data_IF_387297012414
#
_entry.id   IF_387297012414
#
_cell.length_a   1.000
_cell.length_b   1.000
_cell.length_c   1.000
_cell.angle_alpha   90.00
_cell.angle_beta   90.00
_cell.angle_gamma   90.00
#
_symmetry.space_group_name_H-M   'P 1'
#
loop_
_entity.id
_entity.type
_entity.pdbx_description
1 polymer ?
#
# COMPACT_ATOMS: atom_id res chain seq x y z
N UNK A 1 -24.09 -4.55 0.66
CA UNK A 1 -22.88 -5.13 0.03
C UNK A 1 -22.10 -4.00 0.28
N UNK A 2 -20.66 -4.74 0.15
CA UNK A 2 -19.34 -4.03 0.60
C UNK A 2 -18.92 -3.68 -0.80
N UNK A 3 -18.79 -2.39 -1.53
CA UNK A 3 -18.52 -1.67 -2.21
C UNK A 3 -17.15 -2.08 -2.13
N UNK A 4 -16.52 -2.95 -3.89
CA UNK A 4 -15.13 -2.70 -3.81
C UNK A 4 -14.44 -1.93 -5.25
N UNK A 5 -13.28 -1.09 -5.12
CA UNK A 5 -13.25 -0.60 -5.80
C UNK A 5 -11.65 -1.28 -7.07
N UNK A 6 -11.83 -1.28 -8.12
CA UNK A 6 -10.69 -1.68 -9.55
C UNK A 6 -10.08 -0.10 -9.35
N UNK A 7 -9.13 -0.18 -10.65
CA UNK A 7 -8.77 1.06 -10.84
C UNK A 7 -9.17 2.44 -10.99
N UNK A 8 -10.23 2.04 -12.02
CA UNK A 8 -11.26 3.21 -12.29
C UNK A 8 -12.02 3.83 -11.10
N UNK A 9 -12.70 2.63 -10.66
CA UNK A 9 -13.42 3.71 -9.02
C UNK A 9 -12.57 4.29 -7.92
N UNK A 10 -11.28 3.67 -8.30
CA UNK A 10 -10.38 4.55 -6.80
C UNK A 10 -10.27 5.80 -7.96
N UNK A 11 -10.21 5.93 -9.00
CA UNK A 11 -9.97 7.14 -9.69
C UNK A 11 -10.98 8.42 -9.47
N UNK A 12 -12.27 7.65 -9.95
CA UNK A 12 -13.49 8.53 -9.49
C UNK A 12 -13.82 8.68 -8.09
N UNK A 13 -13.36 7.94 -7.55
CA UNK A 13 -13.34 8.58 -5.87
C UNK A 13 -12.19 9.71 -5.84
N UNK A 14 -11.20 9.66 -5.86
CA UNK A 14 -9.89 10.93 -5.83
C UNK A 14 -10.79 12.09 -6.94
N UNK A 15 -11.53 12.10 -8.22
CA UNK A 15 -12.13 13.44 -8.39
C UNK A 15 -12.81 13.64 -7.65
N UNK A 16 -14.15 12.86 -7.19
CA UNK A 16 -15.19 13.56 -6.22
C UNK A 16 -14.38 14.38 -5.02
N UNK A 17 -13.31 13.61 -4.33
CA UNK A 17 -12.45 13.99 -3.44
C UNK A 17 -11.90 15.59 -3.74
N UNK A 18 -11.44 15.66 -4.91
CA UNK A 18 -10.94 16.55 -5.49
C UNK A 18 -11.99 18.06 -5.45
N UNK A 19 -13.35 17.29 -6.18
CA UNK A 19 -14.24 18.55 -5.75
C UNK A 19 -15.03 18.88 -4.71
N UNK A 20 -14.98 18.09 -3.20
CA UNK A 20 -14.90 18.30 -1.79
C UNK A 20 -14.19 19.00 -1.46
N UNK A 21 -12.90 19.08 -1.84
CA UNK A 21 -11.29 19.73 -1.10
C UNK A 21 -11.67 21.13 -2.01
N UNK A 22 -12.19 21.34 -3.08
CA UNK A 22 -12.14 22.35 -3.93
C UNK A 22 -13.30 23.64 -2.84
N UNK A 23 -14.80 22.90 -2.88
CA UNK A 23 -15.49 23.34 -1.80
C UNK A 23 -14.50 24.22 -0.62
N UNK A 24 -13.80 23.25 -0.18
CA UNK A 24 -13.19 23.90 1.46
C UNK A 24 -11.56 24.59 0.69
N UNK A 25 -11.39 25.30 0.25
CA UNK A 25 -10.57 25.78 -0.76
C UNK A 25 -9.29 25.02 -0.53
N UNK A 26 -9.12 24.05 0.23
CA UNK A 26 -7.58 22.98 1.02
C UNK A 26 -7.11 22.15 -0.01
N UNK A 27 -5.90 22.49 -0.02
CA UNK A 27 -5.05 21.50 -1.17
C UNK A 27 -4.77 19.78 -0.29
N UNK A 28 -4.92 18.72 -1.00
CA UNK A 28 -4.16 17.98 -0.09
C UNK A 28 -2.95 16.78 -0.27
N UNK A 29 -2.21 16.46 0.32
CA UNK A 29 -1.41 15.40 -0.24
C UNK A 29 -1.76 14.17 0.07
N UNK A 30 -2.05 12.98 -0.15
CA UNK A 30 -2.34 11.73 0.00
C UNK A 30 -0.98 10.24 -0.25
N UNK A 31 -0.85 9.90 0.25
CA UNK A 31 0.17 8.88 -0.06
C UNK A 31 -0.41 7.51 0.44
N UNK A 32 -0.58 6.89 -0.44
CA UNK A 32 -1.20 5.49 -0.35
C UNK A 32 -0.73 4.05 -0.63
N UNK A 33 -0.98 3.45 0.38
CA UNK A 33 -0.19 2.15 0.20
C UNK A 33 -1.61 1.15 0.71
N UNK A 34 -1.01 -0.20 0.75
CA UNK A 34 -1.77 -1.38 1.14
C UNK A 34 -2.49 -1.54 -0.51
N UNK A 35 -3.40 -2.37 -0.05
CA UNK A 35 -4.38 -3.35 -1.60
C UNK A 35 -4.56 -1.98 -2.23
N UNK A 36 -4.78 -0.80 -1.84
CA UNK A 36 -5.80 0.60 -2.99
C UNK A 36 -4.28 0.88 -3.82
N UNK A 37 -2.99 1.03 -3.53
CA UNK A 37 -1.64 1.17 -4.05
C UNK A 37 -0.95 0.18 -4.91
N UNK A 38 -1.40 -1.66 -4.73
CA UNK A 38 -1.62 -2.43 -5.34
C UNK A 38 -2.13 -2.34 -6.46
N UNK A 39 -3.65 -2.05 -6.46
CA UNK A 39 -4.66 -2.18 -7.17
C UNK A 39 -4.72 -0.59 -8.38
N UNK A 40 -3.76 0.10 -7.85
CA UNK A 40 -4.27 1.61 -9.04
C UNK A 40 -2.46 1.59 -9.49
N UNK A 41 -1.49 0.65 -9.00
CA UNK A 41 -0.34 1.00 -9.80
C UNK A 41 0.42 -0.31 -10.00
N UNK A 42 0.04 -1.45 -9.53
CA UNK A 42 1.01 -2.49 -9.90
C UNK A 42 -0.19 -4.05 -10.20
N UNK A 43 -1.25 -4.13 -9.83
CA UNK A 43 -2.39 -4.66 -10.50
C UNK A 43 -3.51 -4.32 -10.59
N UNK A 44 -3.26 -4.49 -12.17
CA UNK A 44 -4.74 -3.72 -12.43
C UNK A 44 -6.16 -4.44 -12.67
N UNK A 45 -6.21 -5.75 -12.28
CA UNK A 45 -7.17 -6.67 -12.32
C UNK A 45 -7.55 -6.69 -10.46
N UNK A 46 -6.51 -6.24 -9.32
CA UNK A 46 -6.80 -6.40 -8.46
C UNK A 46 -7.96 -5.00 -8.04
N UNK A 47 -8.98 -6.32 -6.89
CA UNK A 47 -9.99 -5.05 -6.06
C UNK A 47 -9.22 -4.78 -4.55
N UNK A 48 -10.05 -3.65 -4.35
CA UNK A 48 -9.71 -3.58 -2.78
C UNK A 48 -10.77 -2.58 -2.45
N UNK A 49 -11.24 -2.66 -0.92
CA UNK A 49 -12.47 -2.74 0.18
C UNK A 49 -12.52 -1.30 0.35
N UNK A 50 -10.90 -0.47 0.56
CA UNK A 50 -10.53 0.51 0.89
C UNK A 50 -9.24 1.59 1.16
N UNK A 51 -8.98 2.53 1.56
CA UNK A 51 -8.17 3.38 0.82
C UNK A 51 -7.18 3.56 1.82
N UNK A 52 -6.26 2.64 2.24
CA UNK A 52 -5.54 3.44 3.39
C UNK A 52 -4.26 3.64 2.56
N UNK A 53 -4.12 5.10 3.48
CA UNK A 53 -3.08 6.56 3.05
C UNK A 53 -2.79 7.37 4.29
N UNK A 54 -2.08 7.64 3.85
CA UNK A 54 -0.98 8.31 5.13
C UNK A 54 -1.50 10.10 4.22
N UNK A 55 -2.29 11.19 4.93
CA UNK A 55 -2.69 12.32 4.26
C UNK A 55 -3.20 13.27 5.14
N UNK A 56 -2.27 14.80 4.56
CA UNK A 56 -2.60 15.65 5.33
C UNK A 56 -3.15 17.29 4.22
N UNK A 57 -3.90 17.74 4.90
CA UNK A 57 -4.27 18.00 6.06
C UNK A 57 -5.16 16.91 6.92
N UNK A 58 -5.17 16.38 7.82
CA UNK A 58 -5.90 15.30 7.95
C UNK A 58 -7.39 15.20 8.26
N UNK A 59 -7.64 16.31 9.26
CA UNK A 59 -8.94 16.41 9.51
C UNK A 59 -9.87 17.11 8.12
N UNK A 60 -9.50 17.99 7.37
CA UNK A 60 -9.69 18.05 6.47
C UNK A 60 -10.17 17.18 5.40
N UNK A 61 -9.14 16.53 5.02
CA UNK A 61 -9.45 15.86 4.22
C UNK A 61 -10.38 14.35 4.37
N UNK A 62 -10.07 13.52 5.45
CA UNK A 62 -11.43 12.77 6.62
C UNK A 62 -12.69 13.62 6.70
N UNK A 63 -12.94 14.47 6.38
CA UNK A 63 -14.43 15.56 6.67
C UNK A 63 -14.69 15.26 5.24
N UNK A 64 -13.94 15.36 4.21
CA UNK A 64 -14.19 15.58 2.72
C UNK A 64 -14.54 14.02 2.20
N UNK A 65 -13.81 12.89 2.72
CA UNK A 65 -14.23 11.32 2.25
C UNK A 65 -15.41 11.05 2.92
N UNK A 66 -15.46 11.79 4.24
CA UNK A 66 -17.12 11.22 4.37
C UNK A 66 -18.39 11.62 3.22
N UNK A 67 -18.14 12.95 3.02
CA UNK A 67 -18.79 13.35 2.06
C UNK A 67 -18.88 12.67 0.51
N UNK A 68 -17.52 12.15 0.04
CA UNK A 68 -17.52 11.43 -0.62
C UNK A 68 -17.95 9.96 -0.70
N UNK A 69 -18.27 9.12 0.25
CA UNK A 69 -18.89 8.62 1.08
C UNK A 69 -20.19 8.04 0.79
N UNK A 70 -20.75 9.47 1.15
CA UNK A 70 -22.29 9.59 0.82
C UNK A 70 -22.56 9.93 -0.23
N UNK A 71 -21.88 10.45 -1.32
CA UNK A 71 -22.13 10.97 -2.57
C UNK A 71 -22.14 9.43 -3.78
N UNK A 72 -20.80 8.45 -3.43
CA UNK A 72 -20.41 7.33 -3.98
C UNK A 72 -20.86 5.87 -3.50
N UNK A 73 -22.00 6.15 -2.09
CA UNK A 73 -22.54 5.02 -1.51
C UNK A 73 -21.49 4.22 -0.68
N UNK A 74 -20.07 4.52 -0.38
CA UNK A 74 -19.14 3.82 -0.18
C UNK A 74 -19.56 3.41 1.79
N UNK A 75 -18.40 3.10 2.04
CA UNK A 75 -18.39 2.67 3.31
C UNK A 75 -17.41 4.13 3.80
N UNK A 76 -18.09 4.47 5.24
CA UNK A 76 -17.44 5.88 6.15
C UNK A 76 -16.31 5.78 6.06
N UNK A 77 -15.32 4.97 5.84
CA UNK A 77 -13.79 4.22 6.37
C UNK A 77 -13.25 4.13 4.93
N UNK A 78 -14.07 4.59 4.05
CA UNK A 78 -13.26 3.47 2.18
C UNK A 78 -11.91 4.92 2.73
N UNK A 79 -11.60 5.68 3.13
CA UNK A 79 -10.22 6.23 2.88
C UNK A 79 -10.42 6.63 4.42
N UNK A 80 -8.85 5.72 4.29
CA UNK A 80 -8.68 5.44 6.15
C UNK A 80 -6.69 5.79 6.28
N UNK A 81 -6.44 6.18 7.46
CA UNK A 81 -4.90 6.35 7.85
C UNK A 81 -4.49 5.20 8.52
N UNK A 82 -5.04 4.32 8.75
CA UNK A 82 -4.98 3.28 9.66
C UNK A 82 -3.36 2.71 9.58
N UNK A 83 -2.97 2.69 8.47
CA UNK A 83 -1.86 2.09 7.68
C UNK A 83 -0.59 2.98 8.45
N UNK A 84 -0.55 4.21 8.95
CA UNK A 84 0.06 5.19 9.17
C UNK A 84 1.08 4.66 10.83
N UNK A 85 0.87 3.72 12.14
CA UNK A 85 1.39 3.51 12.72
C UNK A 85 2.17 2.41 12.36
N UNK A 86 2.48 2.13 11.20
CA UNK A 86 3.26 1.04 10.41
C UNK A 86 4.01 1.30 9.18
N UNK A 87 4.00 2.71 8.95
CA UNK A 87 4.97 3.25 7.84
C UNK A 87 6.06 3.28 7.95
N UNK A 88 7.16 2.92 7.43
CA UNK A 88 8.87 3.11 7.78
C UNK A 88 8.96 4.38 7.60
N UNK A 89 8.49 5.52 7.42
CA UNK A 89 8.95 7.43 7.32
C UNK A 89 8.86 7.29 5.67
N UNK A 90 9.28 8.55 5.32
CA UNK A 90 9.52 8.91 3.80
C UNK A 90 9.98 7.73 2.71
N UNK A 91 8.65 8.03 1.52
CA UNK A 91 9.52 6.89 0.22
C UNK A 91 9.57 8.25 -0.44
N UNK A 92 11.09 8.15 -0.95
CA UNK A 92 11.98 8.83 -2.25
C UNK A 92 11.58 8.24 -3.48
N UNK A 93 11.04 6.99 -3.37
CA UNK A 93 10.68 6.49 -4.95
C UNK A 93 9.01 6.16 -5.45
N UNK A 94 8.40 7.01 -4.19
CA UNK A 94 6.88 6.81 -4.48
C UNK A 94 6.51 7.52 -5.91
N UNK A 95 5.31 6.65 -6.41
CA UNK A 95 4.98 7.25 -8.04
C UNK A 95 3.44 8.34 -7.95
N UNK A 96 3.26 9.16 -8.31
CA UNK A 96 1.94 9.84 -8.81
C UNK A 96 1.28 9.32 -9.51
N UNK A 97 0.15 9.22 -8.96
CA UNK A 97 -0.87 8.31 -9.56
C UNK A 97 -2.17 9.21 -10.17
N UNK A 98 -2.18 10.14 -8.90
CA UNK A 98 -3.64 11.34 -9.46
C UNK A 98 -3.26 12.67 -9.20
N UNK A 99 -2.89 13.51 -10.43
CA UNK A 99 -3.07 15.16 -9.65
C UNK A 99 -4.23 16.03 -10.31
N UNK A 100 -4.89 16.04 -9.41
CA UNK A 100 -6.30 16.75 -8.84
C UNK A 100 -5.72 18.34 -8.80
N UNK A 101 -6.59 18.95 -8.89
CA UNK A 101 -6.71 21.21 -8.63
C UNK A 101 -5.89 20.67 -7.42
N UNK A 102 -6.50 20.04 -6.32
CA UNK A 102 -6.65 20.43 -4.72
C UNK A 102 -5.78 19.03 -4.17
N UNK A 103 -5.91 17.29 -4.66
CA UNK A 103 -5.15 16.94 -4.10
C UNK A 103 -4.39 16.55 -5.17
N UNK A 104 -3.17 15.89 -4.33
CA UNK A 104 -2.31 14.96 -4.96
C UNK A 104 -1.94 14.09 -4.57
N UNK A 105 -2.08 12.37 -5.11
CA UNK A 105 -2.09 11.37 -4.71
C UNK A 105 -0.81 10.55 -5.40
N UNK A 106 -0.17 10.64 -4.52
CA UNK A 106 0.90 9.04 -4.43
C UNK A 106 0.99 8.06 -3.93
N UNK A 107 1.32 6.37 -4.95
CA UNK A 107 1.46 5.40 -4.03
C UNK A 107 2.64 4.90 -3.68
N UNK A 108 2.86 4.12 -2.68
CA UNK A 108 4.41 3.89 -1.91
C UNK A 108 4.96 2.89 -3.14
N UNK A 109 5.89 3.09 -3.08
CA UNK A 109 6.69 2.26 -4.19
C UNK A 109 7.07 0.54 -3.94
N UNK A 110 7.28 -0.30 -4.63
CA UNK A 110 7.33 -1.60 -4.89
C UNK A 110 7.82 -2.02 -3.22
N UNK A 111 9.21 -1.91 -3.00
CA UNK A 111 10.18 -2.13 -1.81
C UNK A 111 9.82 -1.48 -0.39
N UNK A 112 8.65 0.00 -0.63
CA UNK A 112 7.70 0.33 0.31
C UNK A 112 6.65 -0.43 1.27
N UNK A 113 6.25 -0.94 0.07
CA UNK A 113 5.23 -1.71 -0.21
C UNK A 113 5.72 -3.12 0.53
N UNK A 114 6.53 -3.92 -0.01
CA UNK A 114 6.82 -5.21 0.38
C UNK A 114 7.32 -4.80 1.89
N UNK A 115 8.27 -3.93 2.42
CA UNK A 115 8.08 -4.06 3.64
C UNK A 115 7.72 -3.89 4.62
N UNK A 116 5.99 -3.25 4.56
CA UNK A 116 5.23 -3.37 5.13
C UNK A 116 4.24 -4.36 4.99
N UNK A 117 4.10 -5.14 3.60
CA UNK A 117 3.38 -6.22 3.80
C UNK A 117 4.32 -7.12 4.84
N UNK A 118 5.39 -7.41 4.48
CA UNK A 118 6.61 -8.25 5.87
C UNK A 118 6.57 -8.25 7.09
N UNK A 119 6.41 -7.11 7.45
CA UNK A 119 6.06 -6.73 8.80
C UNK A 119 4.84 -6.97 9.54
N UNK A 120 3.57 -6.35 8.68
CA UNK A 120 1.99 -7.13 9.24
C UNK A 120 1.72 -8.14 9.01
N UNK A 121 2.57 -9.29 8.04
CA UNK A 121 3.01 -10.46 7.91
C UNK A 121 1.19 -11.57 8.61
N UNK A 122 0.26 -10.54 7.49
CA UNK A 122 -1.25 -11.20 7.75
C UNK A 122 -1.18 -12.66 6.71
N UNK A 123 -2.25 -13.30 7.17
CA UNK A 123 -1.89 -14.39 6.80
C UNK A 123 -2.51 -14.51 4.90
N UNK A 124 -2.73 -15.48 3.85
CA UNK A 124 -2.91 -16.09 3.20
C UNK A 124 -3.38 -14.34 1.81
N UNK A 125 -3.60 -13.66 2.63
CA UNK A 125 -4.48 -12.83 1.83
C UNK A 125 -2.96 -11.67 1.08
N UNK A 126 -2.24 -12.09 1.74
CA UNK A 126 -0.88 -10.90 1.69
C UNK A 126 0.70 -11.92 0.42
N UNK A 127 -0.11 -13.04 0.98
CA UNK A 127 1.01 -14.11 -0.22
C UNK A 127 1.17 -13.73 -1.94
N UNK A 128 0.07 -13.33 -2.19
CA UNK A 128 -0.06 -12.96 -3.75
C UNK A 128 0.68 -11.74 -4.01
N UNK A 129 0.63 -10.61 -3.39
CA UNK A 129 0.78 -9.27 -3.10
C UNK A 129 2.63 -9.60 -2.99
N UNK A 130 3.29 -10.09 -1.80
CA UNK A 130 4.44 -10.36 -1.95
C UNK A 130 5.03 -11.40 -3.08
N UNK A 131 4.48 -12.04 -3.69
CA UNK A 131 5.13 -12.61 -4.59
C UNK A 131 5.28 -11.45 -5.88
N UNK A 132 4.58 -10.92 -5.84
CA UNK A 132 3.94 -9.66 -7.20
C UNK A 132 5.42 -8.80 -7.00
N UNK A 133 4.64 -8.16 -5.75
CA UNK A 133 6.27 -7.20 -5.12
C UNK A 133 7.75 -7.75 -5.18
N UNK A 134 7.80 -9.11 -4.89
CA UNK A 134 9.25 -9.52 -5.07
C UNK A 134 9.74 -9.48 -6.16
N UNK A 135 8.96 -9.84 -7.50
CA UNK A 135 9.29 -9.69 -8.97
C UNK A 135 9.45 -8.59 -9.41
N UNK A 136 8.13 -7.43 -8.78
CA UNK A 136 9.15 -5.85 -9.30
C UNK A 136 10.07 -5.17 -8.66
N UNK A 137 10.69 -6.14 -7.61
CA UNK A 137 11.79 -5.56 -6.90
C UNK A 137 12.86 -6.18 -6.95
N UNK A 138 12.58 -7.40 -8.61
CA UNK A 138 14.02 -7.98 -8.94
C UNK A 138 14.37 -9.24 -7.70
N UNK A 139 13.86 -9.66 -7.21
CA UNK A 139 14.52 -10.21 -5.63
C UNK A 139 13.53 -11.53 -5.86
N UNK A 140 14.63 -12.48 -5.17
CA UNK A 140 14.75 -14.02 -5.67
C UNK A 140 14.82 -15.34 -4.28
N UNK A 141 15.45 -14.35 -3.26
CA UNK A 141 16.11 -15.01 -1.89
C UNK A 141 15.23 -14.37 -0.78
N UNK A 142 14.99 -15.00 0.25
CA UNK A 142 14.97 -14.89 1.30
C UNK A 142 15.33 -13.80 2.04
N UNK A 143 16.55 -13.52 1.91
CA UNK A 143 17.65 -13.17 2.33
C UNK A 143 17.37 -11.55 1.71
N UNK A 144 17.30 -11.35 0.43
CA UNK A 144 16.85 -9.98 0.10
C UNK A 144 15.83 -9.67 1.11
N UNK A 145 14.74 -10.02 0.44
CA UNK A 145 13.54 -9.88 1.42
C UNK A 145 13.73 -9.40 2.78
N UNK A 146 14.50 -10.09 3.48
CA UNK A 146 15.01 -9.69 4.93
C UNK A 146 15.96 -8.62 4.54
N UNK A 147 16.59 -8.42 3.98
CA UNK A 147 17.29 -6.83 3.72
C UNK A 147 16.79 -6.02 3.60
N UNK A 148 15.32 -6.39 2.49
CA UNK A 148 14.56 -4.62 2.33
C UNK A 148 13.76 -4.73 3.99
N UNK A 149 13.75 -5.34 4.59
CA UNK A 149 12.79 -5.09 5.77
C UNK A 149 13.91 -4.03 6.77
N UNK A 150 14.74 -4.78 6.87
CA UNK A 150 15.81 -4.26 7.69
C UNK A 150 16.26 -3.10 7.22
N UNK A 151 15.97 -2.31 6.31
CA UNK A 151 16.40 -1.46 5.33
C UNK A 151 15.48 -0.11 6.29
N UNK A 152 13.62 -0.78 5.79
CA UNK A 152 12.94 0.30 5.97
C UNK A 152 12.83 0.15 7.97
N UNK A 153 12.81 -0.65 8.79
CA UNK A 153 12.50 -0.51 9.59
C UNK A 153 13.87 -1.12 10.66
N UNK A 154 15.21 -0.16 10.67
CA UNK A 154 15.95 -0.78 11.42
C UNK A 154 16.06 -1.23 12.16
N UNK A 155 15.39 -0.58 13.10
CA UNK A 155 15.51 -0.29 14.88
C UNK A 155 14.29 -1.48 15.34
N UNK A 156 13.22 -2.02 14.24
CA UNK A 156 12.11 -3.37 14.88
C UNK A 156 13.01 -4.56 14.80
N UNK A 157 12.58 -5.34 15.66
CA UNK A 157 12.67 -6.98 15.52
C UNK A 157 12.04 -7.27 14.45
N UNK A 158 12.80 -8.08 13.22
CA UNK A 158 11.81 -9.00 12.67
C UNK A 158 10.98 -9.97 12.71
N UNK A 159 9.55 -9.59 12.93
CA UNK A 159 8.52 -10.93 13.64
C UNK A 159 9.06 -12.54 12.64
N UNK A 160 9.36 -13.78 13.62
CA UNK A 160 9.64 -14.82 12.98
C UNK A 160 8.37 -15.22 11.95
N UNK A 161 7.02 -14.75 12.25
CA UNK A 161 6.09 -15.18 11.22
C UNK A 161 6.89 -14.47 10.06
N UNK A 162 7.31 -13.40 9.69
CA UNK A 162 7.47 -12.99 8.64
C UNK A 162 8.86 -13.33 8.05
N UNK A 163 10.10 -14.25 8.75
CA UNK A 163 11.37 -14.87 8.23
C UNK A 163 10.35 -16.24 7.65
N UNK A 164 9.52 -17.18 8.36
CA UNK A 164 8.83 -17.79 8.26
C UNK A 164 8.17 -17.86 6.52
N UNK A 165 7.38 -16.84 6.31
CA UNK A 165 6.87 -16.73 5.29
C UNK A 165 7.60 -16.42 4.02
N UNK A 166 8.85 -15.64 4.04
CA UNK A 166 9.73 -15.28 3.05
C UNK A 166 10.35 -16.31 2.77
N UNK A 167 11.26 -17.59 4.31
CA UNK A 167 11.77 -18.47 3.71
C UNK A 167 11.02 -19.37 2.75
N UNK A 168 9.69 -19.64 2.81
CA UNK A 168 8.73 -20.55 2.56
C UNK A 168 8.67 -20.43 0.96
N UNK A 169 8.02 -18.77 1.11
CA UNK A 169 7.77 -18.58 -0.26
C UNK A 169 8.92 -18.28 -1.20
N UNK A 170 10.28 -18.07 -0.88
CA UNK A 170 11.52 -17.96 -1.75
C UNK A 170 12.81 -18.94 -1.16
N UNK A 171 12.28 -20.14 -0.95
CA UNK A 171 13.78 -21.08 -0.44
C UNK A 171 14.96 -20.75 -1.22
N UNK A 172 16.28 -20.05 -1.04
CA UNK A 172 17.64 -19.98 -1.35
C UNK A 172 17.81 -21.49 -1.92
N UNK A 173 18.81 -20.96 -2.44
CA UNK A 173 19.82 -22.18 -3.47
C UNK A 173 19.69 -23.36 -2.32
N UNK A 174 18.90 -24.37 -2.18
CA UNK A 174 19.66 -25.62 -1.64
C UNK A 174 21.64 -25.80 -1.92
N UNK A 175 22.40 -26.01 -1.24
CA UNK A 175 23.56 -26.03 -1.54
C UNK A 175 23.81 -27.35 -2.41
N UNK A 176 23.97 -27.63 -3.20
CA UNK A 176 23.63 -28.75 -4.24
C UNK A 176 25.15 -30.03 -3.24
N UNK A 177 24.51 -30.92 -2.53
CA UNK A 177 24.95 -32.11 -2.00
C UNK A 177 26.43 -32.09 -3.51
N UNK A 178 27.42 -31.65 -2.95
CA UNK A 178 28.91 -32.07 -3.22
C UNK A 178 29.02 -33.96 -3.47
N UNK A 179 28.44 -34.66 -4.17
CA UNK A 179 28.38 -35.93 -4.48
C UNK A 179 30.27 -36.10 -4.13
N UNK A 180 30.37 -36.71 -2.83
CA UNK A 180 31.81 -37.35 -2.84
C UNK A 180 31.88 -38.87 -3.70
#
# INVERSE_FOLDING_TARGET
>A
MTSSFDKQGLIDAFECLDEELARRGVRAELFVVGGAAMAIAYDARRTTTDVGAIFVPTDVVREAAKEVAEQLKLEPDWLNDGAKSFAPGNDSAQTSVFEGRFPSVAVASPRYLLAMKLLASRTDRDIDDIKILYKLCGLSTAEEGIRVLESYYPTRIIPARAQFIIQELFPGERPRDRDT
#
